data_IF_292381147884
#
_entry.id   IF_292381147884
#
_cell.length_a   1.000
_cell.length_b   1.000
_cell.length_c   1.000
_cell.angle_alpha   90.00
_cell.angle_beta   90.00
_cell.angle_gamma   90.00
#
_symmetry.space_group_name_H-M   'P 1'
#
loop_
_entity.id
_entity.type
_entity.pdbx_description
1 polymer ?
#
# COMPACT_ATOMS: atom_id res chain seq x y z
N UNK A 1 15.16 20.42 17.43
CA UNK A 1 13.96 21.03 16.51
C UNK A 1 12.51 20.74 17.28
N UNK A 2 11.67 21.69 17.65
CA UNK A 2 10.24 21.57 17.75
C UNK A 2 9.63 20.99 16.90
N UNK A 3 9.33 19.74 16.52
CA UNK A 3 8.33 19.35 15.55
C UNK A 3 7.17 19.64 16.33
N UNK A 4 6.41 21.05 15.17
CA UNK A 4 4.91 20.87 15.26
C UNK A 4 3.87 19.81 14.79
N UNK A 5 3.50 18.95 15.79
CA UNK A 5 2.87 17.59 15.28
C UNK A 5 1.07 17.90 15.04
N UNK A 6 0.42 19.29 15.94
CA UNK A 6 -0.50 19.71 16.03
C UNK A 6 -0.90 19.86 14.40
N UNK A 7 0.09 20.03 13.42
CA UNK A 7 -0.47 19.89 11.74
C UNK A 7 -0.76 18.40 11.23
N UNK A 8 -0.76 17.46 12.08
CA UNK A 8 -1.49 16.41 11.47
C UNK A 8 -2.84 15.84 12.16
N UNK A 9 -3.70 16.73 12.82
CA UNK A 9 -5.08 16.08 13.40
C UNK A 9 -5.61 15.12 13.05
N UNK A 10 -5.82 14.61 11.85
CA UNK A 10 -6.21 14.09 11.11
C UNK A 10 -5.42 12.79 10.94
N UNK A 11 -4.35 12.27 11.21
CA UNK A 11 -3.96 11.05 11.14
C UNK A 11 -3.88 10.76 12.93
N UNK A 12 -4.59 9.68 13.33
CA UNK A 12 -4.96 9.04 14.69
C UNK A 12 -3.90 8.23 15.21
N UNK A 13 -1.86 8.39 15.17
CA UNK A 13 -1.52 7.51 16.05
C UNK A 13 -0.92 8.35 16.99
N UNK A 14 -0.47 8.23 18.28
CA UNK A 14 0.41 8.15 19.33
C UNK A 14 1.40 9.72 19.02
N UNK A 15 1.62 10.42 19.36
CA UNK A 15 2.62 11.44 18.98
C UNK A 15 4.17 11.52 19.13
N UNK A 16 4.66 10.53 19.91
CA UNK A 16 5.72 9.76 19.69
C UNK A 16 5.55 9.19 18.38
N UNK A 17 4.92 8.57 17.55
CA UNK A 17 4.67 7.57 16.20
C UNK A 17 5.05 8.65 15.54
N UNK A 18 4.24 10.37 15.52
CA UNK A 18 4.11 11.15 14.38
C UNK A 18 5.60 11.58 14.40
N UNK A 19 6.19 11.87 15.41
CA UNK A 19 7.79 12.23 15.81
C UNK A 19 8.83 11.43 14.94
N UNK A 20 8.49 10.37 14.95
CA UNK A 20 9.20 8.82 14.09
C UNK A 20 9.14 9.11 12.66
N UNK A 21 7.59 9.71 12.16
CA UNK A 21 7.58 9.41 10.68
C UNK A 21 7.82 10.78 10.10
N UNK A 22 7.89 11.74 11.14
CA UNK A 22 8.48 13.19 10.77
C UNK A 22 10.17 12.76 10.74
N UNK A 23 11.05 12.78 11.30
CA UNK A 23 11.78 12.21 11.58
C UNK A 23 12.54 11.19 10.40
N UNK A 24 11.83 10.25 9.76
CA UNK A 24 12.23 9.29 9.00
C UNK A 24 12.05 10.47 7.63
N UNK A 25 11.03 11.40 7.61
CA UNK A 25 11.37 12.28 6.62
C UNK A 25 12.01 13.80 6.21
N UNK A 26 12.63 14.07 7.37
CA UNK A 26 13.32 14.94 8.02
C UNK A 26 15.13 14.44 7.35
N UNK A 27 15.44 13.10 7.76
CA UNK A 27 16.21 12.22 7.57
C UNK A 27 16.30 11.73 5.96
N UNK A 28 15.37 12.27 5.12
CA UNK A 28 15.56 11.16 3.70
C UNK A 28 16.88 11.05 3.11
N UNK A 29 17.60 12.21 2.71
CA UNK A 29 18.76 12.09 2.09
C UNK A 29 19.73 11.18 3.08
N UNK A 30 19.28 10.59 3.99
CA UNK A 30 20.59 9.89 4.82
C UNK A 30 19.03 8.50 5.25
N UNK A 31 19.13 7.24 4.07
CA UNK A 31 18.19 5.98 3.54
C UNK A 31 18.46 5.41 4.81
N UNK A 32 19.61 5.11 5.55
CA UNK A 32 19.29 3.99 6.61
C UNK A 32 18.90 4.68 7.93
N UNK A 33 19.18 6.00 8.09
CA UNK A 33 18.66 6.82 9.80
C UNK A 33 17.08 7.40 9.21
N UNK A 34 17.12 7.42 7.86
CA UNK A 34 15.18 7.98 7.69
C UNK A 34 14.52 6.35 8.19
N UNK A 35 15.13 4.94 7.57
CA UNK A 35 14.60 3.77 7.49
C UNK A 35 14.63 3.39 9.27
N UNK A 36 15.44 3.65 10.38
CA UNK A 36 15.17 3.17 11.54
C UNK A 36 14.38 3.56 12.19
N UNK A 37 14.30 5.19 11.78
CA UNK A 37 12.53 5.56 12.27
C UNK A 37 11.35 5.30 11.71
N UNK A 38 11.23 4.73 10.08
CA UNK A 38 10.06 3.62 9.80
C UNK A 38 9.64 2.41 10.72
N UNK A 39 11.10 1.84 10.66
CA UNK A 39 10.67 0.20 11.59
C UNK A 39 10.65 0.59 12.52
N UNK A 40 11.09 1.39 13.46
CA UNK A 40 10.29 2.02 14.77
C UNK A 40 9.29 2.26 15.13
N UNK A 41 8.66 3.24 14.61
CA UNK A 41 6.98 3.41 14.31
C UNK A 41 6.48 2.29 13.83
N UNK A 42 6.67 1.01 12.94
CA UNK A 42 5.88 -0.04 12.58
C UNK A 42 5.88 -0.88 14.18
N UNK A 43 7.85 -1.07 14.49
CA UNK A 43 7.49 -2.40 15.63
C UNK A 43 6.67 -1.33 16.85
N UNK A 44 6.33 0.11 17.33
CA UNK A 44 5.32 0.14 18.07
C UNK A 44 4.01 0.29 17.97
N UNK A 45 3.41 0.03 16.54
CA UNK A 45 2.21 0.94 16.30
C UNK A 45 1.59 -1.14 16.30
N UNK A 46 1.98 -2.24 15.88
CA UNK A 46 1.76 -3.17 15.71
C UNK A 46 1.03 -3.46 14.45
N UNK A 47 1.24 -3.17 13.53
CA UNK A 47 0.51 -2.89 12.58
C UNK A 47 -0.55 -2.04 12.19
N UNK A 48 -0.51 -0.40 13.06
CA UNK A 48 -1.75 0.56 12.84
C UNK A 48 -1.73 0.44 11.15
N UNK A 49 -2.73 0.61 10.41
CA UNK A 49 -3.14 0.81 9.04
C UNK A 49 -2.49 1.66 8.42
N UNK A 50 -2.33 3.28 9.28
CA UNK A 50 -1.75 4.56 8.62
C UNK A 50 -0.60 4.65 8.72
N UNK A 51 0.06 3.96 9.39
CA UNK A 51 1.55 3.60 10.07
C UNK A 51 2.02 2.93 8.43
N UNK A 52 1.64 1.81 7.97
CA UNK A 52 1.87 0.58 6.97
C UNK A 52 1.65 1.66 5.91
N UNK A 53 0.83 2.45 5.43
CA UNK A 53 0.62 3.16 4.92
C UNK A 53 1.67 4.09 4.34
N UNK A 54 2.53 5.02 5.42
CA UNK A 54 3.29 5.50 5.56
C UNK A 54 4.69 4.53 5.75
N UNK A 55 4.93 3.50 6.06
CA UNK A 55 5.89 2.86 5.87
C UNK A 55 6.01 2.35 4.32
N UNK A 56 4.43 2.23 3.94
CA UNK A 56 4.24 1.34 2.29
C UNK A 56 5.21 2.11 1.31
N UNK A 57 4.72 3.77 1.75
CA UNK A 57 4.72 4.88 0.35
C UNK A 57 6.56 5.31 0.88
N UNK A 58 6.90 5.16 1.70
CA UNK A 58 8.40 5.01 2.26
C UNK A 58 9.16 3.99 1.49
N UNK A 59 8.90 2.52 1.42
CA UNK A 59 9.82 1.88 0.70
C UNK A 59 9.81 2.05 -0.48
N UNK A 60 8.94 2.28 -1.18
CA UNK A 60 7.74 2.42 -2.48
C UNK A 60 9.15 3.11 -2.61
N UNK A 61 9.22 4.74 -2.60
CA UNK A 61 10.03 5.63 -3.15
C UNK A 61 11.59 5.60 -2.67
N UNK A 62 11.81 4.82 -1.91
CA UNK A 62 13.02 4.41 -1.77
C UNK A 62 13.60 3.29 -2.68
N UNK A 63 12.92 2.91 -3.28
CA UNK A 63 13.09 1.81 -4.31
C UNK A 63 13.41 0.60 -3.49
N UNK A 64 12.64 0.16 -2.45
CA UNK A 64 12.40 -0.96 -1.52
C UNK A 64 11.59 -1.37 -1.23
N UNK A 65 11.37 -2.33 -3.04
CA UNK A 65 10.10 -2.98 -3.33
C UNK A 65 9.89 -4.47 -2.33
N UNK A 66 10.65 -4.97 -1.75
CA UNK A 66 11.04 -6.18 -1.06
C UNK A 66 10.14 -5.75 0.28
N UNK A 67 10.71 -4.77 0.79
CA UNK A 67 9.94 -3.85 2.21
C UNK A 67 8.63 -3.77 2.03
N UNK A 68 8.56 -2.64 0.49
CA UNK A 68 7.12 -2.27 0.56
C UNK A 68 5.85 -3.06 0.06
N UNK A 69 6.57 -4.68 -0.70
CA UNK A 69 5.49 -5.55 -0.84
C UNK A 69 5.09 -6.21 0.95
N UNK A 70 6.15 -6.71 1.71
CA UNK A 70 5.74 -7.16 3.20
C UNK A 70 4.98 -5.96 3.99
N UNK A 71 4.76 -4.56 3.41
CA UNK A 71 3.83 -3.69 4.50
C UNK A 71 2.43 -3.91 3.53
N UNK A 72 2.55 -3.41 2.32
CA UNK A 72 1.13 -4.01 1.69
C UNK A 72 0.84 -4.96 2.13
N UNK A 73 1.24 -6.37 2.55
CA UNK A 73 1.13 -7.82 2.54
C UNK A 73 -0.05 -7.57 3.72
N UNK A 74 1.22 -7.10 4.82
CA UNK A 74 0.62 -6.74 6.27
C UNK A 74 -0.34 -5.73 6.40
N UNK A 75 -0.72 -4.81 5.90
CA UNK A 75 -1.65 -3.90 5.25
C UNK A 75 -3.35 -4.79 5.34
N UNK A 76 -2.88 -5.16 4.64
CA UNK A 76 -4.00 -6.08 3.45
C UNK A 76 -4.41 -7.50 4.74
N UNK A 77 -3.60 -8.04 5.01
CA UNK A 77 -4.24 -9.33 6.43
C UNK A 77 -4.81 -8.71 7.45
N UNK A 78 -4.30 -7.38 8.02
CA UNK A 78 -4.83 -6.22 9.27
C UNK A 78 -6.44 -6.24 8.66
N UNK A 79 -6.78 -5.91 7.17
CA UNK A 79 -7.74 -5.58 6.99
C UNK A 79 -8.94 -6.67 6.75
N UNK A 80 -8.39 -8.01 5.94
CA UNK A 80 -9.03 -9.44 5.85
C UNK A 80 -9.16 -9.51 7.47
N UNK A 81 -8.71 -9.24 8.35
CA UNK A 81 -8.83 -10.22 9.38
C UNK A 81 -10.00 -9.19 9.90
N UNK A 82 -9.90 -7.84 9.94
CA UNK A 82 -10.85 -6.61 10.81
C UNK A 82 -12.32 -7.07 10.10
N UNK A 83 -12.32 -7.06 8.54
CA UNK A 83 -13.86 -7.37 8.32
C UNK A 83 -14.23 -9.00 7.95
N UNK A 84 -13.00 -9.74 8.06
CA UNK A 84 -13.36 -10.82 8.26
C UNK A 84 -13.80 -11.55 6.96
N UNK A 85 -12.85 -11.15 6.04
CA UNK A 85 -13.10 -11.15 4.60
C UNK A 85 -13.01 -12.73 4.09
N UNK A 86 -13.68 -13.75 3.26
CA UNK A 86 -13.38 -15.05 2.49
C UNK A 86 -12.00 -15.06 1.79
N UNK A 87 -11.20 -15.86 1.82
CA UNK A 87 -9.69 -15.97 0.88
C UNK A 87 -10.35 -16.52 -0.34
N UNK A 88 -11.10 -16.93 -0.72
CA UNK A 88 -11.83 -17.61 -1.74
C UNK A 88 -12.16 -16.18 -2.72
N UNK A 89 -11.69 -15.62 -4.22
CA UNK A 89 -11.33 -14.41 -4.94
C UNK A 89 -12.82 -14.25 -4.83
N UNK A 90 -13.79 -15.22 -5.04
CA UNK A 90 -15.07 -15.46 -5.94
C UNK A 90 -16.38 -15.10 -4.85
N UNK A 91 -15.83 -15.85 -3.44
CA UNK A 91 -16.75 -14.90 -2.24
C UNK A 91 -16.16 -13.79 -1.81
N UNK A 92 -15.14 -13.13 -2.05
CA UNK A 92 -14.62 -11.92 -1.43
C UNK A 92 -15.28 -10.42 -2.45
N UNK A 93 -14.91 -10.80 -3.94
CA UNK A 93 -15.35 -9.99 -5.01
C UNK A 93 -16.75 -9.13 -4.77
N UNK A 94 -18.02 -10.05 -4.38
CA UNK A 94 -19.23 -9.16 -4.70
C UNK A 94 -18.86 -8.68 -2.78
N UNK A 95 -18.20 -8.79 -1.81
CA UNK A 95 -18.61 -7.94 -0.70
C UNK A 95 -17.85 -6.78 -0.98
N UNK A 96 -16.45 -6.93 -1.98
CA UNK A 96 -16.16 -5.47 -2.09
C UNK A 96 -16.38 -4.51 -3.22
N UNK A 97 -16.92 -5.08 -3.73
CA UNK A 97 -18.44 -4.22 -5.17
C UNK A 97 -18.99 -4.16 -4.12
N UNK A 98 -20.36 -4.63 -3.28
CA UNK A 98 -21.40 -4.14 -2.21
C UNK A 98 -20.67 -2.68 -1.34
N UNK A 99 -19.63 -2.68 -0.72
CA UNK A 99 -19.08 -1.93 0.13
C UNK A 99 -18.05 -1.04 -0.19
N UNK A 100 -17.97 -1.03 -1.60
CA UNK A 100 -16.91 -0.58 -2.28
C UNK A 100 -16.58 1.27 -1.68
N UNK A 101 -17.38 1.50 -1.34
CA UNK A 101 -17.29 3.24 -1.23
C UNK A 101 -17.00 3.25 0.58
N UNK A 102 -17.23 2.71 1.19
CA UNK A 102 -16.91 2.10 2.73
C UNK A 102 -15.24 2.72 2.70
N UNK A 103 -14.80 3.41 3.95
CA UNK A 103 -13.43 3.92 3.76
C UNK A 103 -12.60 2.28 3.94
N UNK A 104 -12.71 1.56 4.73
CA UNK A 104 -11.94 -0.27 5.05
C UNK A 104 -12.22 -0.42 3.57
N UNK A 105 -12.58 -0.40 2.81
CA UNK A 105 -12.64 -1.01 1.95
C UNK A 105 -12.30 -0.40 0.52
N UNK A 106 -12.12 0.91 0.61
CA UNK A 106 -11.39 1.20 -0.48
C UNK A 106 -9.67 1.72 0.18
N UNK A 107 -9.67 2.04 1.43
CA UNK A 107 -8.06 1.51 1.65
C UNK A 107 -7.73 -0.25 1.45
N UNK A 108 -8.21 -1.23 1.61
CA UNK A 108 -8.16 -2.31 1.09
C UNK A 108 -7.65 -2.38 -0.77
N UNK A 109 -8.32 -1.98 -1.32
CA UNK A 109 -8.98 -1.87 -3.11
C UNK A 109 -7.30 -1.32 -3.03
N UNK A 110 -7.08 -0.17 -2.92
CA UNK A 110 -5.51 0.83 -2.70
C UNK A 110 -4.32 -0.19 -2.79
N UNK A 111 -4.38 -1.11 -1.28
CA UNK A 111 -2.82 -1.50 -0.66
C UNK A 111 -3.25 -2.91 -1.61
N UNK A 112 -4.10 -3.65 -2.13
CA UNK A 112 -4.09 -4.56 -3.02
C UNK A 112 -3.67 -4.31 -4.60
N UNK A 113 -4.19 -2.66 -4.87
CA UNK A 113 -3.71 -2.62 -6.62
C UNK A 113 -2.07 -1.86 -6.21
N UNK A 114 -1.83 -1.65 -4.65
CA UNK A 114 -0.46 -1.38 -4.75
C UNK A 114 0.61 -2.36 -4.49
N UNK A 115 0.22 -3.78 -4.18
CA UNK A 115 0.72 -5.00 -4.01
C UNK A 115 1.09 -5.27 -5.59
N UNK A 116 0.12 -5.46 -6.49
CA UNK A 116 0.21 -5.87 -8.13
C UNK A 116 1.44 -4.47 -8.61
N UNK A 117 1.39 -3.32 -8.02
CA UNK A 117 2.57 -2.48 -8.82
C UNK A 117 3.67 -2.79 -8.42
N UNK A 118 4.20 -2.91 -6.71
CA UNK A 118 4.81 -3.12 -6.10
C UNK A 118 5.29 -5.05 -7.00
N UNK A 119 4.73 -5.75 -7.12
CA UNK A 119 4.89 -6.91 -7.80
C UNK A 119 5.49 -7.15 -9.46
N UNK A 120 4.78 -5.92 -9.99
CA UNK A 120 5.56 -5.35 -11.39
C UNK A 120 6.65 -5.14 -11.14
N UNK A 121 6.98 -4.20 -9.96
CA UNK A 121 8.39 -3.65 -10.06
C UNK A 121 9.55 -4.90 -9.49
N UNK A 122 9.31 -6.12 -8.84
CA UNK A 122 10.11 -6.94 -8.45
C UNK A 122 10.04 -7.85 -9.70
N UNK A 123 9.19 -7.74 -10.69
CA UNK A 123 9.46 -8.76 -11.99
C UNK A 123 8.55 -9.74 -12.17
N UNK A 124 7.31 -9.45 -10.60
CA UNK A 124 6.79 -10.82 -10.42
C UNK A 124 5.42 -10.73 -11.28
N UNK A 125 5.47 -10.82 -12.65
CA UNK A 125 4.94 -9.65 -14.22
C UNK A 125 3.32 -10.42 -13.71
N UNK A 126 3.19 -12.20 -14.03
CA UNK A 126 2.04 -12.67 -13.90
C UNK A 126 1.39 -12.50 -12.45
N UNK A 127 1.79 -12.27 -11.43
CA UNK A 127 1.00 -12.07 -9.95
C UNK A 127 0.87 -10.80 -10.25
N UNK A 128 1.34 -9.31 -10.69
CA UNK A 128 1.24 -8.47 -10.82
C UNK A 128 -0.72 -8.20 -11.61
N UNK A 129 -0.27 -9.01 -12.90
CA UNK A 129 -1.67 -8.66 -13.80
C UNK A 129 -2.75 -9.60 -13.24
N UNK A 130 -2.59 -10.95 -12.10
CA UNK A 130 -3.67 -11.15 -11.90
C UNK A 130 -4.31 -10.14 -10.87
N UNK A 131 -3.47 -9.50 -10.09
CA UNK A 131 -4.23 -9.08 -8.82
C UNK A 131 -4.50 -7.77 -10.27
N UNK A 132 -4.00 -7.06 -10.65
CA UNK A 132 -4.47 -5.90 -11.53
C UNK A 132 -5.79 -6.00 -12.09
N UNK A 133 -6.09 -7.15 -12.62
CA UNK A 133 -7.15 -7.80 -13.29
C UNK A 133 -8.65 -7.84 -12.10
N UNK A 134 -8.47 -8.66 -11.30
CA UNK A 134 -9.06 -8.99 -10.13
C UNK A 134 -9.90 -6.96 -9.64
N UNK A 135 -8.81 -6.29 -9.45
CA UNK A 135 -9.12 -4.88 -8.96
C UNK A 135 -9.97 -4.19 -9.73
N UNK A 136 -9.62 -4.26 -11.41
CA UNK A 136 -10.48 -4.12 -12.65
C UNK A 136 -11.84 -4.37 -12.91
N UNK A 137 -11.98 -5.51 -12.20
CA UNK A 137 -13.21 -5.99 -11.95
C UNK A 137 -13.86 -5.45 -11.13
N UNK A 138 -13.92 -4.65 -9.96
CA UNK A 138 -14.24 -4.17 -9.32
C UNK A 138 -14.26 -2.27 -9.44
N UNK A 139 -13.18 -1.72 -9.56
CA UNK A 139 -12.90 -0.42 -10.42
C UNK A 139 -12.74 -0.02 -11.51
N UNK A 140 -13.94 -0.22 -12.21
CA UNK A 140 -14.69 0.17 -14.01
C UNK A 140 -13.84 1.36 -14.17
N UNK A 141 -13.49 2.23 -13.35
CA UNK A 141 -13.40 3.74 -13.61
C UNK A 141 -11.94 4.25 -13.14
N UNK A 142 -11.13 3.19 -12.92
CA UNK A 142 -9.44 3.38 -12.64
C UNK A 142 -9.13 3.79 -11.44
N UNK A 143 -10.09 4.22 -10.35
CA UNK A 143 -9.86 4.94 -9.32
C UNK A 143 -8.68 4.03 -8.10
N UNK A 144 -8.19 3.31 -8.77
CA UNK A 144 -7.30 2.52 -7.78
C UNK A 144 -5.93 2.53 -8.46
N UNK A 145 -6.18 3.11 -10.32
CA UNK A 145 -4.90 2.67 -11.19
C UNK A 145 -4.26 1.54 -11.84
N UNK A 146 -5.47 0.18 -10.96
CA UNK A 146 -4.37 -0.92 -11.51
C UNK A 146 -5.32 -1.57 -13.17
N UNK A 147 -6.50 -0.86 -13.83
CA UNK A 147 -6.67 -1.42 -15.23
C UNK A 147 -5.08 -0.73 -15.96
N UNK A 148 -5.06 0.49 -15.36
CA UNK A 148 -3.67 1.68 -16.07
C UNK A 148 -2.31 0.51 -16.18
N UNK A 149 -2.14 -0.29 -14.65
CA UNK A 149 -0.93 -0.99 -14.62
C UNK A 149 -1.27 -2.23 -15.34
N UNK A 150 -2.23 -2.87 -15.57
CA UNK A 150 -2.76 -3.92 -15.98
C UNK A 150 -2.81 -3.48 -17.95
N UNK A 151 -2.68 -2.46 -18.32
CA UNK A 151 -2.67 -2.36 -19.76
C UNK A 151 -1.65 -2.07 -20.27
N UNK A 152 -0.64 -1.56 -19.50
CA UNK A 152 1.41 -1.50 -19.34
C UNK A 152 1.68 -2.77 -19.36
N UNK A 153 1.17 -3.82 -18.38
CA UNK A 153 1.47 -5.38 -18.66
C UNK A 153 1.40 -6.39 -19.76
N UNK A 154 0.39 -5.89 -20.29
CA UNK A 154 0.04 -6.87 -21.43
C UNK A 154 -0.09 -5.78 -22.77
N UNK A 155 0.83 -4.51 -22.74
CA UNK A 155 0.88 -4.11 -24.07
C UNK A 155 2.00 -5.36 -24.67
N UNK A 156 1.90 -5.38 -25.99
CA UNK A 156 2.42 -6.17 -26.85
C UNK A 156 4.10 -5.73 -26.73
N UNK A 157 5.04 -5.95 -27.19
CA UNK A 157 6.31 -5.41 -27.39
C UNK A 157 6.26 -4.84 -28.96
N UNK A 158 5.93 -2.80 -29.06
CA UNK A 158 5.89 -2.85 -30.27
C UNK A 158 7.42 -3.56 -31.13
N UNK A 159 6.73 -3.29 -32.29
CA UNK A 159 7.60 -3.97 -33.41
C UNK A 159 8.63 -2.47 -33.52
N UNK A 160 9.88 -3.10 -33.47
CA UNK A 160 11.03 -1.68 -33.73
C UNK A 160 11.12 -1.95 -35.48
N UNK A 161 10.44 -0.73 -35.82
CA UNK A 161 10.65 -0.21 -36.96
C UNK A 161 11.72 0.13 -37.10
#
# INVERSE_FOLDING_TARGET
MHTDTNKFSWFQVPEDIKKLLILAAQHWENTSESEKYIQTALAKTGGNTDVLVAAYRFFYYKNNYSLALQTTCQLLDKIKESEKFPDEWDQLKPILINRREESQIRLYLNAYAATGLVLAKLGEIERAKEISLRVKEIDEKNDFGAGILLDVLTRPPEEDD
#
